data_IF_573253308240
#
_entry.id   IF_573253308240
#
_cell.length_a   1.000
_cell.length_b   1.000
_cell.length_c   1.000
_cell.angle_alpha   90.00
_cell.angle_beta   90.00
_cell.angle_gamma   90.00
#
_symmetry.space_group_name_H-M   'P 1'
#
loop_
_entity.id
_entity.type
_entity.pdbx_description
1 polymer ?
#
# COMPACT_ATOMS: atom_id res chain seq x y z
N UNK A 1 26.68 3.09 8.23
CA UNK A 1 27.63 4.24 8.39
C UNK A 1 27.18 4.95 9.82
N UNK A 2 28.36 5.42 10.62
CA UNK A 2 28.15 6.38 11.59
C UNK A 2 27.64 7.50 11.34
N UNK A 3 26.39 7.88 11.44
CA UNK A 3 25.59 9.59 11.25
C UNK A 3 25.73 10.29 12.55
N UNK A 4 25.97 11.47 12.65
CA UNK A 4 25.86 12.16 13.88
C UNK A 4 24.48 12.43 14.27
N UNK A 5 24.23 12.69 15.78
CA UNK A 5 22.69 13.33 15.76
C UNK A 5 22.22 14.69 14.77
N UNK A 6 23.29 15.07 14.57
CA UNK A 6 22.70 16.39 13.79
C UNK A 6 22.35 15.93 11.95
N UNK A 7 23.42 15.14 11.74
CA UNK A 7 23.21 14.78 10.47
C UNK A 7 21.80 13.66 10.34
N UNK A 8 21.49 13.01 11.78
CA UNK A 8 20.36 12.22 11.45
C UNK A 8 19.08 13.06 12.25
N UNK A 9 18.84 14.30 13.05
CA UNK A 9 18.16 14.87 12.75
C UNK A 9 17.79 15.86 11.10
N UNK A 10 18.69 15.80 10.52
CA UNK A 10 18.35 16.65 9.03
C UNK A 10 18.62 15.70 8.21
N UNK A 11 18.91 14.66 8.23
CA UNK A 11 18.27 13.85 7.43
C UNK A 11 16.77 13.50 7.51
N UNK A 12 16.29 13.15 8.78
CA UNK A 12 15.09 12.85 9.13
C UNK A 12 13.60 13.99 8.34
N UNK A 13 14.46 15.22 8.77
CA UNK A 13 13.45 16.84 8.14
C UNK A 13 13.41 16.37 6.89
N UNK A 14 14.74 15.93 5.68
CA UNK A 14 14.13 15.66 4.23
C UNK A 14 13.12 14.55 3.94
N UNK A 15 13.49 13.73 5.24
CA UNK A 15 12.32 12.35 5.01
C UNK A 15 10.59 13.34 4.90
N UNK A 16 10.77 13.76 6.18
CA UNK A 16 9.12 14.30 6.44
C UNK A 16 9.02 16.02 5.90
N UNK A 17 10.23 15.87 4.87
CA UNK A 17 9.81 17.56 3.92
C UNK A 17 9.20 18.45 4.91
N UNK A 18 10.20 18.76 6.04
CA UNK A 18 10.28 19.72 7.12
C UNK A 18 11.41 20.97 6.97
N UNK A 19 11.06 22.24 7.40
CA UNK A 19 12.25 23.14 7.36
C UNK A 19 12.96 23.17 8.22
N UNK A 20 11.92 23.05 9.93
CA UNK A 20 12.82 23.50 11.05
C UNK A 20 12.47 21.95 12.04
N UNK A 21 13.03 21.81 13.44
CA UNK A 21 13.02 21.18 14.57
C UNK A 21 11.48 21.07 15.19
N UNK A 22 10.63 22.41 14.66
CA UNK A 22 9.81 22.82 15.50
C UNK A 22 8.92 21.57 14.63
N UNK A 23 8.71 21.78 13.24
CA UNK A 23 7.36 20.63 12.59
C UNK A 23 8.21 19.31 12.36
N UNK A 24 9.53 19.59 12.71
CA UNK A 24 10.22 17.80 12.81
C UNK A 24 9.31 17.20 14.33
N UNK A 25 9.42 17.53 15.36
CA UNK A 25 8.21 17.65 16.47
C UNK A 25 7.25 17.11 16.59
N UNK A 26 6.56 18.33 15.34
CA UNK A 26 5.33 17.80 15.31
C UNK A 26 4.85 16.35 14.51
N UNK A 27 5.77 16.64 13.28
CA UNK A 27 5.45 15.14 12.71
C UNK A 27 5.90 13.89 13.20
N UNK A 28 6.70 13.84 13.97
CA UNK A 28 7.11 12.95 15.15
C UNK A 28 6.40 12.77 16.35
N UNK A 29 5.49 13.88 16.30
CA UNK A 29 4.64 13.59 17.62
C UNK A 29 5.55 13.73 18.96
N UNK A 30 6.22 14.07 18.78
CA UNK A 30 7.32 14.56 20.41
C UNK A 30 7.08 15.85 20.78
N UNK A 31 7.62 16.39 21.86
CA UNK A 31 8.14 17.69 22.48
C UNK A 31 9.15 18.14 21.34
N UNK A 32 9.47 19.29 21.13
CA UNK A 32 10.31 20.62 20.54
C UNK A 32 11.75 20.04 21.59
N UNK A 33 11.42 20.39 22.91
CA UNK A 33 12.90 20.17 23.67
C UNK A 33 13.33 18.70 23.82
N UNK A 34 12.72 17.35 23.13
CA UNK A 34 13.08 15.94 22.91
C UNK A 34 14.16 16.31 21.32
N UNK A 35 14.13 16.78 20.80
CA UNK A 35 14.29 16.98 19.54
C UNK A 35 15.62 17.33 19.91
N UNK A 36 15.44 18.62 20.69
CA UNK A 36 17.29 19.53 20.61
C UNK A 36 17.80 18.98 22.03
N UNK A 37 16.89 17.95 22.62
CA UNK A 37 17.97 17.28 23.93
C UNK A 37 18.65 15.81 22.78
N UNK A 38 18.44 15.40 22.19
CA UNK A 38 18.72 14.59 20.58
C UNK A 38 20.00 14.75 20.25
N UNK A 39 19.62 15.95 19.41
CA UNK A 39 21.30 16.78 19.48
C UNK A 39 22.18 17.29 20.66
N UNK A 40 22.02 18.02 21.85
CA UNK A 40 22.80 18.11 22.62
C UNK A 40 23.74 16.79 23.41
N UNK A 41 22.93 15.69 23.45
CA UNK A 41 23.40 14.26 23.85
C UNK A 41 24.06 13.48 22.64
N UNK A 42 24.19 14.26 21.29
CA UNK A 42 24.74 13.42 20.45
C UNK A 42 23.91 12.09 20.23
N UNK A 43 22.92 11.76 20.47
CA UNK A 43 22.50 10.73 20.47
C UNK A 43 20.80 10.40 20.08
N UNK A 44 20.21 10.04 18.69
CA UNK A 44 19.19 9.76 18.22
C UNK A 44 18.34 8.64 19.14
N UNK A 45 17.70 8.08 19.63
CA UNK A 45 16.71 7.03 19.87
C UNK A 45 17.14 6.23 18.13
N UNK A 46 17.11 4.84 18.39
CA UNK A 46 17.19 4.04 17.30
C UNK A 46 16.56 3.96 16.24
N UNK A 47 14.98 3.77 16.87
CA UNK A 47 13.60 3.51 16.47
C UNK A 47 13.52 4.93 15.16
N UNK A 48 13.98 5.99 15.64
CA UNK A 48 14.05 7.01 14.69
C UNK A 48 15.15 6.86 13.33
N UNK A 49 15.87 6.31 13.94
CA UNK A 49 17.50 6.22 13.10
C UNK A 49 16.24 4.58 11.84
N UNK A 50 15.98 4.18 12.53
CA UNK A 50 15.13 3.06 11.88
C UNK A 50 14.45 3.37 10.46
N UNK A 51 14.01 4.37 10.55
CA UNK A 51 12.49 5.24 9.87
C UNK A 51 13.26 5.79 8.42
N UNK A 52 15.23 6.19 8.86
CA UNK A 52 15.48 6.39 7.56
C UNK A 52 15.98 5.33 6.57
N UNK A 53 16.31 4.66 7.50
CA UNK A 53 16.67 2.68 6.67
C UNK A 53 15.79 1.76 5.91
N UNK A 54 13.95 2.53 6.02
CA UNK A 54 13.30 1.82 6.03
C UNK A 54 12.86 0.47 6.85
N UNK A 55 13.28 0.68 7.86
CA UNK A 55 13.12 -0.31 9.16
C UNK A 55 12.21 -0.20 10.08
N UNK A 56 10.54 0.05 9.46
CA UNK A 56 9.70 0.20 10.12
C UNK A 56 9.52 -1.28 11.45
N UNK A 57 10.11 -0.98 12.24
CA UNK A 57 9.72 -1.91 13.65
C UNK A 57 8.64 -1.65 14.67
N UNK A 58 7.64 -1.99 13.10
CA UNK A 58 5.87 -1.83 13.90
C UNK A 58 5.61 -3.23 13.77
N UNK A 59 5.73 -4.08 14.79
CA UNK A 59 4.68 -5.47 14.47
C UNK A 59 3.19 -5.33 13.61
N UNK A 60 2.52 -4.82 13.49
CA UNK A 60 1.47 -4.16 12.79
C UNK A 60 2.18 -3.15 12.31
N UNK A 61 1.44 -3.61 10.80
CA UNK A 61 1.14 -2.98 9.59
C UNK A 61 0.62 -1.24 9.86
N UNK A 62 1.04 -0.36 10.20
CA UNK A 62 0.43 0.67 10.13
C UNK A 62 0.89 0.87 8.55
N UNK A 63 -0.51 1.27 7.99
CA UNK A 63 -0.50 1.70 6.76
C UNK A 63 0.62 2.95 6.24
N UNK A 64 0.91 3.30 5.14
CA UNK A 64 1.99 4.36 5.09
C UNK A 64 1.40 5.54 5.67
N UNK A 65 2.44 6.29 6.64
CA UNK A 65 2.44 7.26 7.67
C UNK A 65 1.68 8.23 6.74
N UNK A 66 2.25 8.44 5.49
CA UNK A 66 1.62 10.14 4.86
C UNK A 66 1.12 9.07 3.43
N UNK A 67 -0.14 8.90 3.27
CA UNK A 67 -0.79 8.80 1.93
C UNK A 67 -1.04 10.47 1.09
N UNK A 68 -0.51 10.87 0.14
CA UNK A 68 -1.53 11.70 -0.86
C UNK A 68 -3.19 11.49 -0.79
N UNK A 69 -3.58 12.63 -1.15
CA UNK A 69 -5.16 12.59 -1.29
C UNK A 69 -5.30 11.53 -2.39
N UNK A 70 -4.99 11.58 -3.89
CA UNK A 70 -4.79 10.67 -5.00
C UNK A 70 -4.83 9.53 -4.18
N UNK A 71 -3.73 8.64 -3.66
CA UNK A 71 -3.49 7.23 -3.31
C UNK A 71 -4.76 6.80 -2.02
N UNK A 72 -5.34 7.84 -1.49
CA UNK A 72 -5.86 7.65 -0.09
C UNK A 72 -7.47 7.46 -1.07
N UNK A 73 -7.85 8.23 -2.40
CA UNK A 73 -8.92 7.84 -3.29
C UNK A 73 -8.18 6.55 -3.86
N UNK A 74 -7.40 6.53 -4.74
CA UNK A 74 -6.95 5.23 -5.22
C UNK A 74 -7.25 3.93 -4.47
N UNK A 75 -7.02 3.85 -2.96
CA UNK A 75 -7.02 2.47 -2.08
C UNK A 75 -8.41 2.48 -1.24
N UNK A 76 -9.33 3.72 -1.14
CA UNK A 76 -10.83 3.38 -1.36
C UNK A 76 -11.51 2.68 -2.18
N UNK A 77 -11.29 3.35 -3.50
CA UNK A 77 -11.93 2.51 -4.85
C UNK A 77 -11.21 1.17 -5.18
N UNK A 78 -9.80 0.75 -5.08
CA UNK A 78 -9.37 -0.39 -4.96
C UNK A 78 -9.94 -1.37 -3.90
N UNK A 79 -10.07 -1.15 -2.89
CA UNK A 79 -11.08 -1.44 -1.55
C UNK A 79 -12.20 -1.93 -2.12
N UNK A 80 -13.31 -1.05 -2.62
CA UNK A 80 -14.64 -1.05 -3.42
C UNK A 80 -14.79 -2.35 -3.90
N UNK A 81 -13.92 -1.95 -5.41
CA UNK A 81 -13.76 -2.91 -6.13
C UNK A 81 -13.00 -4.96 -5.75
N UNK A 82 -11.92 -4.67 -4.74
CA UNK A 82 -11.99 -5.62 -4.34
C UNK A 82 -12.53 -6.66 -3.08
N UNK A 83 -13.72 -5.90 -2.57
CA UNK A 83 -14.60 -6.28 -2.02
C UNK A 83 -15.76 -6.99 -3.06
N UNK A 84 -15.84 -6.37 -3.90
CA UNK A 84 -16.74 -6.89 -4.60
C UNK A 84 -16.71 -8.08 -5.63
N UNK A 85 -15.26 -8.14 -5.91
CA UNK A 85 -15.08 -9.08 -6.73
C UNK A 85 -14.55 -10.40 -5.97
N UNK A 86 -14.43 -10.38 -4.61
CA UNK A 86 -13.88 -11.77 -3.50
C UNK A 86 -15.41 -12.05 -2.91
N UNK A 87 -16.82 -10.96 -2.95
CA UNK A 87 -18.11 -11.77 -2.41
C UNK A 87 -18.21 -12.31 -3.24
N UNK A 88 -18.23 -13.00 -4.67
CA UNK A 88 -18.46 -13.65 -5.80
C UNK A 88 -17.57 -15.05 -5.84
N UNK A 89 -16.43 -14.43 -4.81
CA UNK A 89 -15.35 -15.90 -4.81
C UNK A 89 -15.95 -16.73 -3.93
N UNK A 90 -16.11 -16.10 -2.45
CA UNK A 90 -16.43 -16.37 -0.54
C UNK A 90 -18.08 -17.14 -0.98
N UNK A 91 -18.60 -16.73 -1.65
CA UNK A 91 -20.42 -17.06 -1.38
C UNK A 91 -20.75 -18.71 -1.39
N UNK A 92 -19.52 -19.23 -1.73
CA UNK A 92 -20.08 -20.50 -2.32
C UNK A 92 -18.65 -21.42 -1.61
N UNK A 93 -17.65 -20.89 -1.52
CA UNK A 93 -16.60 -21.89 -0.55
C UNK A 93 -16.39 -21.90 0.37
N UNK A 94 -15.96 -23.66 1.14
CA UNK A 94 -15.45 -23.49 2.37
C UNK A 94 -14.60 -23.19 2.81
N UNK A 95 -14.19 -23.18 4.05
CA UNK A 95 -13.08 -22.35 4.52
C UNK A 95 -11.55 -22.41 3.97
N UNK A 96 -11.45 -23.88 3.50
CA UNK A 96 -10.03 -24.40 2.96
C UNK A 96 -9.98 -23.57 1.62
N UNK A 97 -11.28 -23.66 1.19
CA UNK A 97 -10.97 -23.11 -0.45
C UNK A 97 -11.06 -21.60 -0.18
N UNK A 98 -11.56 -21.22 0.70
CA UNK A 98 -11.62 -19.52 0.80
C UNK A 98 -10.07 -18.91 1.13
N UNK A 99 -9.06 -19.87 1.81
CA UNK A 99 -7.88 -19.55 2.50
C UNK A 99 -7.06 -19.99 1.37
N UNK A 100 -7.33 -20.80 0.16
CA UNK A 100 -6.68 -20.89 -0.83
C UNK A 100 -6.64 -19.19 -1.84
N UNK A 101 -7.98 -18.99 -1.71
CA UNK A 101 -7.85 -17.18 -2.38
C UNK A 101 -7.34 -16.43 -1.66
N UNK A 102 -7.75 -16.59 -0.70
CA UNK A 102 -6.51 -15.60 0.45
C UNK A 102 -5.09 -15.73 0.18
N UNK A 103 -4.63 -16.72 -0.40
CA UNK A 103 -3.08 -16.86 -0.63
C UNK A 103 -2.39 -15.87 -0.97
N UNK A 104 -3.12 -15.50 -2.47
CA UNK A 104 -2.77 -14.62 -3.18
C UNK A 104 -3.68 -13.10 -2.97
N UNK A 105 -4.42 -12.72 -1.94
CA UNK A 105 -5.13 -11.78 -1.58
C UNK A 105 -4.38 -10.29 -1.39
N UNK A 106 -3.16 -10.93 -1.42
CA UNK A 106 -2.37 -9.18 -1.22
C UNK A 106 -1.75 -8.89 -2.58
N UNK A 107 -1.52 -9.74 -3.64
CA UNK A 107 -0.87 -9.39 -4.62
C UNK A 107 -1.92 -8.81 -5.38
N UNK A 108 -3.50 -9.77 -5.50
CA UNK A 108 -4.69 -9.36 -6.00
C UNK A 108 -5.07 -7.53 -5.27
N UNK A 109 -5.02 -7.40 -4.06
CA UNK A 109 -5.24 -6.11 -3.97
C UNK A 109 -4.36 -5.00 -4.44
N UNK A 110 -2.93 -5.05 -4.26
CA UNK A 110 -2.07 -4.01 -5.34
C UNK A 110 -2.08 -4.34 -6.30
N UNK A 111 -2.32 -5.25 -7.20
CA UNK A 111 -3.04 -4.90 -8.71
C UNK A 111 -4.14 -3.73 -8.82
N UNK A 112 -5.01 -4.57 -7.93
CA UNK A 112 -6.09 -3.59 -8.10
C UNK A 112 -5.93 -1.90 -7.72
N UNK A 113 -4.94 -1.55 -6.79
CA UNK A 113 -4.64 -0.62 -6.27
C UNK A 113 -3.82 0.59 -7.46
N UNK A 114 -3.35 0.06 -8.08
CA UNK A 114 -2.66 0.39 -9.40
C UNK A 114 -3.12 0.32 -10.65
N UNK A 115 -4.01 0.07 -10.68
CA UNK A 115 -5.26 0.19 -11.35
C UNK A 115 -6.24 1.41 -11.45
N UNK A 116 -6.41 1.28 -9.68
CA UNK A 116 -7.36 2.24 -8.85
C UNK A 116 -6.95 3.68 -9.22
N UNK A 117 -5.27 3.69 -9.02
CA UNK A 117 -4.29 5.14 -9.34
C UNK A 117 -4.53 5.64 -10.42
N UNK A 118 -4.68 4.86 -11.33
CA UNK A 118 -4.55 5.32 -13.08
C UNK A 118 -6.01 5.62 -13.25
N UNK A 119 -6.70 5.03 -12.81
CA UNK A 119 -8.23 5.61 -13.17
C UNK A 119 -8.83 7.21 -12.53
N UNK A 120 -8.38 7.03 -11.23
CA UNK A 120 -7.98 8.47 -10.67
C UNK A 120 -7.49 9.51 -11.25
N UNK A 121 -5.96 9.36 -11.57
CA UNK A 121 -5.08 10.15 -12.58
C UNK A 121 -5.93 10.86 -13.69
N UNK A 122 -6.71 10.13 -14.43
CA UNK A 122 -7.02 10.18 -15.37
C UNK A 122 -8.18 11.24 -15.47
N UNK A 123 -9.34 11.54 -14.59
CA UNK A 123 -10.22 11.86 -13.77
C UNK A 123 -9.33 13.07 -13.12
N UNK A 124 -8.81 13.49 -12.58
CA UNK A 124 -8.35 14.62 -11.77
C UNK A 124 -7.73 15.63 -12.73
N UNK A 125 -7.22 15.68 -14.31
CA UNK A 125 -6.91 16.67 -14.83
C UNK A 125 -8.23 17.17 -15.36
N UNK A 126 -9.20 17.41 -14.74
CA UNK A 126 -10.74 18.19 -14.99
C UNK A 126 -10.82 18.31 -13.59
N UNK A 127 -11.04 17.44 -12.43
CA UNK A 127 -11.91 17.29 -11.25
C UNK A 127 -10.68 17.81 -10.41
N UNK A 128 -11.89 17.46 -9.10
CA UNK A 128 -11.21 16.76 -7.76
C UNK A 128 -11.23 15.61 -7.24
N UNK A 129 -10.01 15.74 -6.55
CA UNK A 129 -10.10 13.74 -6.24
C UNK A 129 -11.20 13.44 -5.81
N UNK A 130 -11.49 13.95 -4.57
CA UNK A 130 -13.34 13.54 -3.91
C UNK A 130 -14.17 13.36 -5.33
N UNK A 131 -14.21 14.34 -6.23
CA UNK A 131 -15.05 14.44 -7.23
C UNK A 131 -14.90 12.97 -8.25
N UNK A 132 -13.50 12.94 -8.98
CA UNK A 132 -13.06 11.76 -9.43
C UNK A 132 -13.87 10.61 -8.59
N UNK A 133 -13.20 9.88 -7.50
CA UNK A 133 -13.80 9.14 -6.96
C UNK A 133 -15.06 8.72 -6.80
N UNK A 134 -16.23 9.90 -6.12
CA UNK A 134 -17.25 9.88 -6.59
C UNK A 134 -18.02 9.21 -7.38
N UNK A 135 -17.19 10.13 -9.05
CA UNK A 135 -17.90 9.48 -10.24
C UNK A 135 -17.50 8.13 -10.80
N UNK A 136 -15.98 7.55 -10.33
CA UNK A 136 -15.64 6.13 -10.54
C UNK A 136 -16.85 5.10 -9.63
N UNK A 137 -16.70 5.39 -8.31
CA UNK A 137 -17.91 4.77 -7.25
C UNK A 137 -19.33 4.23 -8.25
N UNK A 138 -19.70 5.25 -8.94
CA UNK A 138 -20.94 5.66 -9.40
C UNK A 138 -21.36 4.38 -10.41
N UNK A 139 -19.90 4.95 -11.53
CA UNK A 139 -19.70 4.52 -12.94
C UNK A 139 -19.49 2.83 -12.31
N UNK A 140 -18.76 2.37 -11.80
CA UNK A 140 -18.82 1.18 -10.62
C UNK A 140 -20.19 0.14 -10.56
N UNK A 141 -20.67 0.73 -9.81
CA UNK A 141 -22.13 0.68 -8.84
C UNK A 141 -22.82 0.40 -10.86
N UNK A 142 -23.48 1.35 -11.75
CA UNK A 142 -24.05 1.50 -12.69
C UNK A 142 -23.50 -0.41 -13.37
N UNK A 143 -22.28 -0.03 -13.83
CA UNK A 143 -21.54 -1.08 -14.75
C UNK A 143 -21.09 -2.10 -14.32
N UNK A 144 -21.71 -2.68 -12.53
CA UNK A 144 -21.10 -3.95 -11.67
C UNK A 144 -20.42 -4.89 -12.36
N UNK A 145 -21.50 -5.46 -13.18
CA UNK A 145 -20.74 -6.74 -14.33
C UNK A 145 -19.70 -6.49 -14.64
N UNK A 146 -19.45 -5.73 -15.71
CA UNK A 146 -18.08 -5.45 -16.36
C UNK A 146 -17.17 -4.84 -15.47
N UNK A 147 -17.23 -4.49 -14.26
CA UNK A 147 -15.94 -4.37 -13.41
C UNK A 147 -15.52 -5.15 -12.77
N UNK A 148 -16.50 -5.89 -12.42
CA UNK A 148 -15.54 -7.51 -11.69
C UNK A 148 -15.20 -8.05 -12.27
N UNK A 149 -15.66 -8.46 -13.73
CA UNK A 149 -14.98 -9.22 -14.58
C UNK A 149 -14.03 -8.58 -15.19
N UNK A 150 -13.71 -6.95 -15.02
CA UNK A 150 -12.40 -6.88 -15.18
C UNK A 150 -11.03 -6.72 -13.97
N UNK A 151 -11.79 -6.85 -12.66
CA UNK A 151 -11.08 -6.80 -11.43
C UNK A 151 -10.56 -8.45 -11.55
N UNK A 152 -11.30 -9.24 -11.42
CA UNK A 152 -11.16 -10.99 -11.89
C UNK A 152 -10.09 -10.71 -12.80
N UNK A 153 -10.10 -10.28 -13.73
CA UNK A 153 -8.45 -9.99 -15.28
C UNK A 153 -7.82 -9.89 -14.64
N UNK A 154 -7.75 -8.41 -14.12
CA UNK A 154 -6.46 -8.20 -13.11
C UNK A 154 -6.06 -8.71 -12.57
N UNK A 155 -6.47 -9.04 -11.46
CA UNK A 155 -6.60 -10.05 -10.18
C UNK A 155 -5.22 -11.49 -10.68
N UNK A 156 -6.02 -12.30 -11.32
CA UNK A 156 -5.20 -13.15 -12.38
C UNK A 156 -4.37 -13.37 -12.80
N UNK A 157 -4.53 -12.03 -13.62
CA UNK A 157 -3.10 -11.58 -14.88
C UNK A 157 -1.85 -11.05 -13.84
N UNK A 158 -2.10 -11.08 -12.54
CA UNK A 158 -0.74 -10.12 -11.80
C UNK A 158 -0.64 -11.09 -10.34
N UNK A 159 -1.14 -12.26 -10.52
CA UNK A 159 -1.03 -13.25 -9.49
C UNK A 159 0.79 -13.82 -9.62
N UNK A 160 1.47 -13.60 -8.84
CA UNK A 160 2.77 -14.27 -8.95
C UNK A 160 2.77 -16.02 -9.01
N UNK A 161 3.69 -16.34 -9.82
CA UNK A 161 3.83 -17.98 -10.01
C UNK A 161 3.99 -18.72 -9.26
N UNK A 162 3.14 -19.79 -8.16
CA UNK A 162 2.95 -20.65 -7.05
C UNK A 162 4.05 -21.63 -7.67
N UNK A 163 5.18 -21.63 -6.73
CA UNK A 163 6.64 -22.76 -6.61
C UNK A 163 5.44 -23.71 -4.93
N UNK A 164 5.15 -24.89 -5.53
CA UNK A 164 5.06 -26.11 -4.75
C UNK A 164 6.36 -26.43 -4.43
N UNK A 165 5.97 -27.61 -2.38
CA UNK A 165 7.07 -28.09 -2.12
C UNK A 165 7.85 -29.16 -2.35
N UNK A 166 7.41 -29.41 -3.83
CA UNK A 166 8.17 -30.54 -4.96
C UNK A 166 9.24 -29.87 -6.00
N UNK A 167 9.21 -27.78 -5.75
CA UNK A 167 10.06 -27.90 -6.76
C UNK A 167 9.47 -27.46 -7.80
N UNK A 168 8.07 -27.40 -8.69
CA UNK A 168 7.51 -27.34 -9.60
C UNK A 168 6.74 -26.15 -9.63
N UNK A 169 7.15 -25.25 -10.32
CA UNK A 169 6.05 -23.52 -10.39
C UNK A 169 5.09 -23.62 -11.43
N UNK A 170 4.01 -23.54 -11.11
CA UNK A 170 3.14 -23.17 -12.09
C UNK A 170 2.41 -21.82 -11.69
N UNK A 171 1.92 -21.08 -13.39
CA UNK A 171 1.55 -19.68 -13.80
C UNK A 171 0.08 -19.71 -12.90
N UNK A 172 -0.24 -18.44 -12.76
CA UNK A 172 -1.59 -17.70 -12.49
C UNK A 172 -2.96 -18.76 -12.97
N UNK A 173 -2.82 -19.50 -13.61
CA UNK A 173 -3.71 -20.28 -14.74
C UNK A 173 -3.59 -22.20 -13.95
N UNK A 174 -2.17 -22.59 -13.07
CA UNK A 174 -1.79 -23.55 -12.89
C UNK A 174 -1.32 -24.32 -13.86
N UNK A 175 -0.94 -23.89 -14.81
CA UNK A 175 0.08 -25.02 -15.30
C UNK A 175 1.78 -24.46 -15.37
N UNK A 176 2.06 -25.76 -15.31
CA UNK A 176 3.65 -25.84 -15.42
C UNK A 176 4.41 -25.16 -16.01
N UNK A 177 5.34 -23.87 -15.64
CA UNK A 177 6.74 -23.11 -15.73
C UNK A 177 7.58 -24.26 -16.15
N UNK A 178 7.97 -24.44 -17.47
CA UNK A 178 9.11 -25.86 -17.53
C UNK A 178 10.36 -24.67 -17.13
N UNK A 179 11.18 -25.52 -16.22
CA UNK A 179 12.79 -25.06 -15.90
C UNK A 179 13.68 -24.70 -17.26
N UNK A 180 13.92 -24.06 -17.75
CA UNK A 180 14.86 -23.99 -18.86
C UNK A 180 15.89 -23.80 -18.18
#
# INVERSE_FOLDING_TARGET
MDMDADQIVDALKGHFNVDSDIELARALKIDKRTVSAWRSRKRVPQRFIGMLTGQSSHPHAVGPVYWHNQEKAAFCLALFRYARAYTSEFNEKGFNEALKVLDHANDDFWALMRRAQSDIGKLEGGNSTSAALSMLIHDDIENSAAINEQSHRIMRENRPSITWSDGTTTDAKGRPLSSS
#
